data_IF_994021816403
#
_entry.id   IF_994021816403
#
_cell.length_a   1.000
_cell.length_b   1.000
_cell.length_c   1.000
_cell.angle_alpha   90.00
_cell.angle_beta   90.00
_cell.angle_gamma   90.00
#
_symmetry.space_group_name_H-M   'P 1'
#
loop_
_entity.id
_entity.type
_entity.pdbx_description
1 polymer ?
#
# COMPACT_ATOMS: atom_id res chain seq x y z
N UNK A 1 22.67 -9.16 14.88
CA UNK A 1 21.94 -8.71 13.51
C UNK A 1 20.86 -8.21 14.01
N UNK A 2 20.56 -6.40 13.93
CA UNK A 2 19.34 -5.60 13.88
C UNK A 2 18.13 -5.89 13.02
N UNK A 3 18.43 -5.94 12.07
CA UNK A 3 17.61 -5.90 10.97
C UNK A 3 18.02 -6.50 9.78
N UNK A 4 16.02 -7.27 9.31
CA UNK A 4 16.37 -7.98 8.00
C UNK A 4 15.17 -7.65 7.20
N UNK A 5 15.73 -7.10 6.45
CA UNK A 5 15.03 -6.35 5.07
C UNK A 5 14.49 -7.58 4.29
N UNK A 6 12.77 -7.56 4.41
CA UNK A 6 12.23 -8.51 3.34
C UNK A 6 11.50 -8.28 2.33
N UNK A 7 12.03 -8.71 1.10
CA UNK A 7 11.64 -8.15 -0.26
C UNK A 7 10.99 -9.40 -0.93
N UNK A 8 9.69 -9.29 -0.72
CA UNK A 8 8.86 -10.23 -1.64
C UNK A 8 9.07 -9.89 -3.64
N UNK A 9 9.11 -10.64 -4.60
CA UNK A 9 9.74 -9.75 -5.71
C UNK A 9 8.94 -11.09 -6.80
N UNK A 10 7.93 -10.52 -7.65
CA UNK A 10 7.33 -10.86 -8.77
C UNK A 10 7.37 -10.07 -9.59
N UNK A 11 8.52 -10.42 -11.15
CA UNK A 11 8.61 -9.75 -12.90
C UNK A 11 8.81 -8.37 -12.29
N UNK A 12 9.88 -8.22 -11.59
CA UNK A 12 10.80 -6.73 -11.16
C UNK A 12 12.00 -6.75 -10.91
N UNK A 13 13.17 -7.51 -11.97
CA UNK A 13 14.53 -7.47 -11.83
C UNK A 13 14.85 -5.95 -11.71
N UNK A 14 14.00 -5.16 -12.42
CA UNK A 14 14.71 -3.19 -12.50
C UNK A 14 14.47 -2.90 -11.55
N UNK A 15 13.34 -3.10 -10.59
CA UNK A 15 12.94 -2.51 -9.46
C UNK A 15 13.71 -2.84 -7.89
N UNK A 16 13.88 -4.56 -8.27
CA UNK A 16 15.12 -4.79 -7.59
C UNK A 16 16.50 -4.18 -7.44
N UNK A 17 17.22 -4.34 -8.77
CA UNK A 17 18.68 -3.22 -9.09
C UNK A 17 18.44 -2.23 -7.78
N UNK A 18 17.66 -1.72 -8.57
CA UNK A 18 17.25 0.06 -7.42
C UNK A 18 17.50 -0.23 -6.42
N UNK A 19 16.73 -0.75 -5.94
CA UNK A 19 16.47 -1.08 -4.06
C UNK A 19 17.67 -1.33 -3.52
N UNK A 20 18.39 -2.63 -4.02
CA UNK A 20 19.26 -2.98 -3.68
C UNK A 20 20.48 -2.25 -3.62
N UNK A 21 20.58 -0.98 -4.99
CA UNK A 21 21.94 -0.34 -5.00
C UNK A 21 21.22 0.95 -3.78
N UNK A 22 19.96 1.62 -3.78
CA UNK A 22 19.80 2.15 -2.79
C UNK A 22 19.93 1.58 -1.33
N UNK A 23 20.10 0.28 -1.08
CA UNK A 23 20.59 -0.45 0.75
C UNK A 23 21.96 -0.39 0.68
N UNK A 24 23.02 -0.23 -0.56
CA UNK A 24 23.94 -0.07 -0.21
C UNK A 24 24.82 1.18 0.07
N UNK A 25 23.67 2.04 -0.07
CA UNK A 25 24.34 3.63 0.35
C UNK A 25 23.34 3.90 1.93
N UNK A 26 23.13 2.76 2.49
CA UNK A 26 23.07 2.78 3.94
C UNK A 26 23.94 3.47 4.80
N UNK A 27 23.74 4.35 5.72
CA UNK A 27 24.52 4.39 7.03
C UNK A 27 25.28 3.90 8.27
N UNK A 28 24.22 2.80 8.20
CA UNK A 28 23.68 2.01 9.58
C UNK A 28 24.05 0.46 8.60
N UNK A 29 24.98 -0.38 9.12
CA UNK A 29 25.15 -1.33 8.27
C UNK A 29 24.85 -2.56 9.03
N UNK A 30 24.07 -3.06 10.15
CA UNK A 30 24.03 -4.03 10.64
C UNK A 30 22.53 -4.25 10.50
N UNK A 31 22.65 -5.20 9.00
CA UNK A 31 21.32 -5.13 8.24
C UNK A 31 21.63 -6.55 7.45
N UNK A 32 20.79 -7.39 7.07
CA UNK A 32 20.70 -8.71 6.40
C UNK A 32 19.23 -7.96 5.03
N UNK A 33 19.34 -8.24 3.76
CA UNK A 33 18.60 -8.75 3.09
C UNK A 33 18.10 -10.08 2.40
N UNK A 34 16.70 -10.39 2.74
CA UNK A 34 16.50 -11.30 2.10
C UNK A 34 15.66 -11.32 0.95
N UNK A 35 15.79 -11.43 -0.15
CA UNK A 35 14.59 -11.59 -1.63
C UNK A 35 14.49 -12.41 -1.49
N UNK A 36 12.75 -12.84 -1.62
CA UNK A 36 11.95 -14.31 -2.02
C UNK A 36 11.11 -13.81 -3.15
N UNK A 37 11.75 -14.59 -4.12
CA UNK A 37 11.32 -14.67 -5.59
C UNK A 37 10.11 -15.52 -6.07
N UNK A 38 8.95 -15.08 -5.89
CA UNK A 38 7.54 -15.52 -6.46
C UNK A 38 7.34 -15.83 -7.45
N UNK A 39 7.86 -16.88 -7.90
CA UNK A 39 7.51 -17.60 -9.30
C UNK A 39 7.60 -16.48 -10.74
N UNK A 40 8.58 -15.58 -10.63
CA UNK A 40 8.79 -15.08 -11.71
C UNK A 40 9.14 -15.48 -12.92
N UNK A 41 9.19 -14.82 -13.84
CA UNK A 41 9.61 -15.18 -15.14
C UNK A 41 10.79 -15.09 -15.89
N UNK A 42 11.22 -13.53 -15.42
CA UNK A 42 12.27 -12.71 -15.60
C UNK A 42 12.73 -12.54 -13.86
N UNK A 43 13.70 -13.79 -13.72
CA UNK A 43 14.14 -13.98 -12.84
C UNK A 43 15.06 -12.44 -12.32
N UNK A 44 15.12 -12.35 -10.58
CA UNK A 44 16.47 -11.30 -10.17
C UNK A 44 17.49 -12.03 -9.28
N UNK A 45 18.00 -13.18 -9.75
CA UNK A 45 19.00 -14.06 -8.97
C UNK A 45 20.16 -13.12 -9.36
N UNK A 46 20.36 -13.32 -10.80
CA UNK A 46 21.83 -12.75 -11.11
C UNK A 46 21.61 -10.79 -10.63
N UNK A 47 20.46 -10.19 -10.50
CA UNK A 47 20.36 -9.13 -10.15
C UNK A 47 20.83 -9.12 -8.48
N UNK A 48 20.55 -10.23 -7.91
CA UNK A 48 21.30 -9.65 -6.34
C UNK A 48 22.51 -10.08 -6.61
N UNK A 49 23.05 -11.54 -7.14
CA UNK A 49 24.70 -11.82 -7.04
C UNK A 49 25.47 -10.53 -7.17
N UNK A 50 25.15 -9.54 -8.25
CA UNK A 50 26.11 -8.05 -8.11
C UNK A 50 25.97 -7.46 -6.93
N UNK A 51 25.27 -7.71 -5.81
CA UNK A 51 25.42 -6.94 -4.53
C UNK A 51 25.93 -7.57 -3.30
N UNK A 52 26.24 -9.30 -3.47
CA UNK A 52 26.96 -9.76 -2.60
C UNK A 52 28.57 -9.48 -1.92
N UNK A 53 28.73 -8.59 -2.70
CA UNK A 53 29.94 -8.05 -2.16
C UNK A 53 29.54 -6.58 -1.18
N UNK A 54 28.68 -6.84 -1.55
CA UNK A 54 28.37 -4.87 -0.69
C UNK A 54 27.61 -5.00 0.39
N UNK A 55 26.48 -5.97 -0.11
CA UNK A 55 25.43 -6.23 1.11
C UNK A 55 25.48 -7.69 1.33
N UNK A 56 24.98 -8.05 2.72
CA UNK A 56 24.48 -9.46 3.13
C UNK A 56 23.16 -9.79 2.38
N UNK A 57 23.10 -10.14 1.67
CA UNK A 57 22.13 -10.42 0.58
C UNK A 57 21.83 -11.95 -0.18
N UNK A 58 20.26 -12.32 0.47
CA UNK A 58 19.76 -14.19 0.51
C UNK A 58 18.89 -13.70 -1.24
N UNK A 59 19.12 -14.82 -1.55
CA UNK A 59 18.02 -14.70 -2.39
C UNK A 59 17.51 -16.34 -2.60
N UNK A 60 15.49 -16.19 -2.41
CA UNK A 60 15.36 -17.28 -2.40
C UNK A 60 14.07 -17.63 -3.38
N UNK A 61 14.05 -18.30 -4.51
CA UNK A 61 13.19 -19.05 -5.45
C UNK A 61 12.31 -19.65 -4.72
N UNK A 62 10.54 -19.71 -4.79
CA UNK A 62 9.63 -20.24 -5.08
C UNK A 62 8.61 -20.44 -6.03
N UNK A 63 7.52 -21.44 -6.04
CA UNK A 63 6.54 -21.18 -6.46
C UNK A 63 5.57 -20.41 -6.21
N UNK A 64 4.51 -19.47 -7.42
CA UNK A 64 4.10 -17.97 -6.76
C UNK A 64 3.29 -18.54 -6.20
N UNK A 65 3.28 -17.56 -5.10
CA UNK A 65 1.74 -17.96 -4.07
C UNK A 65 1.19 -16.85 -3.42
N UNK A 66 1.73 -15.56 -3.88
CA UNK A 66 1.60 -13.86 -3.52
C UNK A 66 2.34 -13.34 -2.44
N UNK A 67 2.03 -12.21 -2.21
CA UNK A 67 3.21 -10.88 -1.31
C UNK A 67 3.34 -11.64 -0.17
N UNK A 68 2.05 -11.71 0.50
CA UNK A 68 2.43 -12.41 1.99
C UNK A 68 2.87 -13.61 1.91
N UNK A 69 2.41 -14.84 1.66
CA UNK A 69 3.49 -15.94 1.68
C UNK A 69 4.69 -15.99 1.64
N UNK A 70 4.88 -14.97 0.46
CA UNK A 70 6.71 -14.40 0.16
C UNK A 70 6.79 -14.04 1.52
N UNK A 71 6.10 -13.08 2.09
CA UNK A 71 6.93 -12.35 3.19
C UNK A 71 7.94 -13.46 4.50
N UNK A 72 6.29 -14.48 4.34
CA UNK A 72 6.33 -14.84 5.69
C UNK A 72 7.68 -16.18 5.70
N UNK A 73 7.51 -16.55 3.87
CA UNK A 73 9.03 -17.42 3.53
C UNK A 73 10.35 -16.73 3.99
N UNK A 74 10.69 -15.53 3.70
CA UNK A 74 11.26 -14.47 3.78
C UNK A 74 11.79 -14.39 5.38
N UNK A 75 10.68 -14.05 6.46
CA UNK A 75 10.63 -14.07 7.91
C UNK A 75 11.46 -15.48 8.39
N UNK A 76 10.79 -16.57 7.60
CA UNK A 76 11.57 -17.85 8.38
C UNK A 76 12.91 -17.76 8.50
N UNK A 77 14.06 -17.19 6.76
CA UNK A 77 15.06 -17.44 6.53
C UNK A 77 15.87 -16.21 7.28
N UNK A 78 14.82 -15.12 7.85
CA UNK A 78 15.73 -14.25 8.50
C UNK A 78 16.31 -14.15 10.10
N UNK A 79 17.14 -13.36 10.38
CA UNK A 79 18.04 -13.43 11.58
C UNK A 79 17.97 -12.49 12.40
N UNK A 80 17.66 -10.90 12.15
CA UNK A 80 17.38 -10.06 12.58
C UNK A 80 16.41 -9.68 13.68
N UNK A 81 16.52 -9.25 14.53
CA UNK A 81 15.85 -8.83 15.77
C UNK A 81 14.21 -7.90 15.47
N UNK A 82 14.65 -7.18 14.40
CA UNK A 82 13.38 -6.22 13.90
C UNK A 82 13.27 -7.08 11.69
N UNK A 83 12.07 -7.32 11.43
CA UNK A 83 11.97 -7.05 10.60
C UNK A 83 11.43 -5.99 10.15
N UNK A 84 11.71 -5.99 8.67
CA UNK A 84 11.63 -4.22 8.13
C UNK A 84 11.33 -4.87 6.49
N UNK A 85 9.72 -5.14 6.21
CA UNK A 85 8.99 -5.57 5.07
C UNK A 85 9.11 -3.96 3.92
N UNK A 86 9.55 -4.13 2.66
CA UNK A 86 9.13 -3.39 1.84
C UNK A 86 9.04 -4.29 0.60
N UNK A 87 8.69 -3.59 -0.30
CA UNK A 87 8.03 -4.22 -1.45
C UNK A 87 8.93 -3.48 -2.35
N UNK A 88 9.37 -4.59 -3.63
CA UNK A 88 10.27 -4.37 -4.61
C UNK A 88 10.69 -3.47 -5.31
N UNK A 89 9.19 -2.41 -5.50
CA UNK A 89 9.21 -1.16 -6.16
C UNK A 89 9.56 0.27 -4.97
N UNK A 90 10.18 -0.23 -4.18
CA UNK A 90 10.89 1.20 -3.03
C UNK A 90 11.86 1.48 -3.76
N UNK A 91 12.72 3.04 -3.07
CA UNK A 91 13.89 3.70 -2.99
C UNK A 91 14.08 4.07 -1.91
N UNK A 92 15.05 3.81 -0.75
CA UNK A 92 15.50 4.03 0.65
C UNK A 92 16.34 4.96 0.55
N UNK A 93 15.85 6.12 1.21
CA UNK A 93 17.36 7.10 1.70
C UNK A 93 18.34 6.93 2.17
N UNK A 94 19.46 7.16 2.21
CA UNK A 94 20.77 6.69 2.89
C UNK A 94 20.40 6.58 4.15
N UNK A 95 19.83 7.48 5.07
CA UNK A 95 19.82 7.01 6.40
C UNK A 95 18.78 6.78 6.70
N UNK A 96 17.96 5.91 6.09
CA UNK A 96 16.39 5.68 6.30
C UNK A 96 16.77 4.47 7.50
N UNK A 97 17.97 3.29 7.94
CA UNK A 97 18.13 2.39 8.96
C UNK A 97 18.50 3.23 10.12
N UNK A 98 19.26 4.08 10.09
CA UNK A 98 19.99 5.11 11.15
C UNK A 98 18.66 5.85 11.66
N UNK A 99 17.52 6.02 10.82
CA UNK A 99 16.57 6.70 11.79
C UNK A 99 16.28 6.19 12.45
N UNK A 100 15.54 4.80 11.86
CA UNK A 100 15.00 3.82 12.74
C UNK A 100 15.32 3.16 13.46
N UNK A 101 16.99 2.96 14.00
CA UNK A 101 17.48 2.78 14.65
C UNK A 101 17.39 3.65 16.12
N UNK A 102 17.76 5.05 15.64
CA UNK A 102 17.67 6.13 16.73
C UNK A 102 16.09 5.77 16.78
N UNK A 103 15.06 6.18 16.09
CA UNK A 103 13.75 5.87 16.77
C UNK A 103 13.42 5.10 17.40
N UNK A 104 14.23 3.79 17.40
CA UNK A 104 13.71 2.47 18.25
C UNK A 104 14.53 2.42 19.60
N UNK A 105 15.73 3.42 19.53
CA UNK A 105 16.58 3.39 20.80
C UNK A 105 16.00 4.56 21.80
N UNK A 106 15.31 5.54 21.36
CA UNK A 106 14.78 6.15 22.12
C UNK A 106 13.58 6.26 22.55
N UNK A 107 12.57 5.64 21.66
CA UNK A 107 11.71 4.76 22.63
C UNK A 107 11.20 3.50 21.55
N UNK A 108 11.61 2.48 22.41
CA UNK A 108 11.30 1.17 21.63
C UNK A 108 9.84 0.52 21.41
N UNK A 109 9.77 0.08 19.90
CA UNK A 109 8.30 -0.06 20.18
C UNK A 109 8.07 -1.65 19.19
N UNK A 110 6.99 -2.35 19.36
CA UNK A 110 7.18 -3.81 19.13
C UNK A 110 6.71 -3.71 17.54
N UNK A 111 6.00 -2.60 16.69
CA UNK A 111 5.99 -2.44 15.33
C UNK A 111 6.14 -0.82 14.85
N UNK A 112 6.56 -0.65 13.31
CA UNK A 112 6.57 0.52 13.34
C UNK A 112 6.15 0.90 11.64
N UNK A 113 5.69 2.12 11.31
CA UNK A 113 6.50 2.55 9.82
C UNK A 113 6.37 3.48 9.16
N UNK A 114 6.60 3.34 8.26
CA UNK A 114 6.80 5.34 7.88
C UNK A 114 6.40 5.29 6.22
N UNK A 115 6.05 7.04 6.16
CA UNK A 115 5.15 7.11 5.03
C UNK A 115 5.81 6.85 3.05
N UNK A 116 5.08 6.92 2.58
CA UNK A 116 5.28 6.93 1.45
C UNK A 116 5.60 8.47 0.57
N UNK A 117 6.69 8.56 0.19
CA UNK A 117 6.85 9.74 -0.83
C UNK A 117 7.30 9.77 -1.98
N UNK A 118 6.86 10.67 -3.28
CA UNK A 118 7.16 10.74 -4.91
C UNK A 118 8.32 10.93 -4.67
N UNK A 119 9.13 9.91 -5.37
CA UNK A 119 10.70 10.64 -5.67
C UNK A 119 10.61 11.46 -7.04
N UNK A 120 11.76 12.72 -7.07
CA UNK A 120 11.92 13.31 -7.87
C UNK A 120 11.82 13.30 -9.37
N UNK A 121 12.81 12.03 -9.85
CA UNK A 121 12.17 11.43 -10.80
C UNK A 121 11.00 10.88 -11.97
N UNK A 122 10.07 10.63 -10.59
CA UNK A 122 8.81 10.37 -11.28
C UNK A 122 8.07 10.86 -12.23
N UNK A 123 7.68 9.78 -12.91
CA UNK A 123 6.70 10.85 -14.37
C UNK A 123 5.37 11.30 -14.14
N UNK A 124 5.00 12.20 -14.52
CA UNK A 124 3.85 12.92 -14.42
C UNK A 124 2.53 12.72 -14.62
N UNK A 125 2.95 11.10 -14.85
CA UNK A 125 1.40 10.24 -14.48
C UNK A 125 1.49 9.71 -13.00
N UNK A 126 2.77 9.09 -13.03
CA UNK A 126 3.34 8.82 -11.36
C UNK A 126 2.70 9.86 -10.16
N UNK A 127 3.24 10.96 -10.54
CA UNK A 127 3.52 11.84 -9.52
C UNK A 127 1.57 12.65 -9.47
N UNK A 128 0.52 12.49 -10.58
CA UNK A 128 -0.55 12.43 -10.19
C UNK A 128 -1.35 11.51 -10.07
N UNK A 129 -0.66 10.33 -10.06
CA UNK A 129 -1.59 8.96 -9.09
C UNK A 129 -1.06 9.24 -7.59
N UNK A 130 0.00 10.07 -7.02
CA UNK A 130 0.90 9.94 -6.27
C UNK A 130 -0.18 11.22 -5.23
N UNK A 131 -0.42 12.35 -6.32
CA UNK A 131 -1.51 13.39 -5.73
C UNK A 131 -2.68 12.47 -5.49
N UNK A 132 -3.18 11.61 -6.29
CA UNK A 132 -4.53 11.38 -6.29
C UNK A 132 -4.48 10.21 -4.81
N UNK A 133 -3.99 9.71 -4.20
CA UNK A 133 -3.83 8.58 -3.15
C UNK A 133 -3.34 9.32 -1.89
N UNK A 134 -3.30 10.84 -1.61
CA UNK A 134 -2.91 11.09 -0.73
C UNK A 134 -3.49 12.58 -0.52
N UNK A 135 -4.02 13.04 -1.73
CA UNK A 135 -5.22 14.29 -1.61
C UNK A 135 -6.17 14.61 -0.43
N UNK A 136 -6.39 15.54 0.44
CA UNK A 136 -7.57 15.19 0.72
C UNK A 136 -8.92 14.99 0.00
N UNK A 137 -9.01 15.49 -1.69
CA UNK A 137 -10.21 15.47 -1.84
C UNK A 137 -10.77 14.31 -2.48
N UNK A 138 -9.40 13.32 -2.38
CA UNK A 138 -9.86 11.95 -3.04
C UNK A 138 -9.47 10.64 -1.57
N UNK A 139 -8.91 10.80 -0.71
CA UNK A 139 -8.63 10.02 0.62
C UNK A 139 -9.16 10.85 1.71
N UNK A 140 -9.58 11.70 1.97
CA UNK A 140 -10.14 12.51 3.17
C UNK A 140 -8.59 13.14 4.36
N UNK A 141 -7.52 12.91 3.48
CA UNK A 141 -6.05 13.21 4.53
C UNK A 141 -6.09 11.80 5.25
N UNK A 142 -6.55 10.82 5.22
CA UNK A 142 -6.00 9.31 5.61
C UNK A 142 -4.50 8.67 5.00
N UNK A 143 -4.01 9.63 4.06
CA UNK A 143 -2.88 9.19 3.64
C UNK A 143 -2.34 10.56 3.72
N UNK A 144 -1.23 10.51 4.15
CA UNK A 144 0.05 11.45 3.83
C UNK A 144 -0.38 12.88 4.98
N UNK A 145 -1.45 12.66 5.36
CA UNK A 145 -1.84 13.70 6.57
C UNK A 145 -1.30 14.00 7.54
N UNK A 146 -0.68 14.94 8.27
CA UNK A 146 0.22 15.77 9.32
C UNK A 146 -0.83 15.41 10.56
N UNK A 147 -2.04 15.28 10.31
CA UNK A 147 -3.01 15.01 11.80
C UNK A 147 -3.63 13.27 11.87
N UNK A 148 -3.32 13.57 13.32
CA UNK A 148 -3.63 11.94 13.43
C UNK A 148 -5.35 11.85 14.19
N UNK A 149 -5.66 11.27 12.63
CA UNK A 149 -7.15 11.28 13.03
C UNK A 149 -7.29 9.63 13.73
N UNK A 150 -6.02 8.81 13.98
CA UNK A 150 -6.57 7.79 14.93
C UNK A 150 -5.17 7.06 14.81
N UNK A 151 -5.05 5.60 15.17
CA UNK A 151 -3.73 4.82 15.20
C UNK A 151 -3.32 4.30 13.67
N UNK A 152 -2.29 4.89 14.33
CA UNK A 152 -1.50 4.21 12.12
C UNK A 152 -1.28 3.16 12.38
N UNK A 153 -1.92 2.74 11.32
CA UNK A 153 -1.69 1.09 10.61
C UNK A 153 -0.34 1.20 9.69
N UNK A 154 0.63 0.24 10.04
CA UNK A 154 1.89 0.10 8.87
C UNK A 154 1.40 -0.31 7.72
N UNK A 155 1.55 -0.11 6.73
CA UNK A 155 1.68 -0.35 5.51
C UNK A 155 2.52 -1.77 5.00
N UNK A 156 2.47 -2.61 4.54
CA UNK A 156 3.48 -3.31 3.79
C UNK A 156 4.82 -3.17 2.99
N UNK A 157 4.60 -1.82 2.35
CA UNK A 157 5.40 -0.75 1.55
C UNK A 157 6.70 -0.41 2.59
N UNK A 158 6.75 -0.66 3.68
CA UNK A 158 7.36 0.08 4.82
C UNK A 158 6.95 -0.46 6.38
N UNK A 159 7.18 -1.75 6.39
CA UNK A 159 6.54 -2.09 7.16
C UNK A 159 7.26 -2.61 8.29
N UNK A 160 8.04 -1.96 9.86
CA UNK A 160 8.83 -2.49 10.89
C UNK A 160 8.03 -3.58 11.93
N UNK A 161 8.55 -4.28 12.38
CA UNK A 161 7.91 -5.44 13.59
C UNK A 161 9.01 -6.43 14.04
N UNK A 162 9.41 -6.49 15.55
CA UNK A 162 9.58 -7.14 16.17
C UNK A 162 9.94 -8.81 15.41
N UNK A 163 10.43 -9.64 15.08
CA UNK A 163 10.57 -11.06 14.42
C UNK A 163 9.69 -11.88 15.72
N UNK A 164 9.91 -11.68 17.50
CA UNK A 164 9.23 -12.51 17.92
C UNK A 164 7.86 -12.04 17.51
N UNK A 165 7.27 -10.93 17.64
CA UNK A 165 5.91 -10.16 17.60
C UNK A 165 5.17 -11.24 16.17
N UNK A 166 5.99 -11.09 15.18
CA UNK A 166 5.38 -11.22 14.20
C UNK A 166 5.10 -12.52 13.81
N UNK A 167 5.91 -13.43 14.61
CA UNK A 167 6.25 -14.81 14.81
C UNK A 167 4.81 -15.24 15.57
N UNK A 168 4.45 -14.53 17.04
CA UNK A 168 3.42 -14.79 17.47
C UNK A 168 2.15 -14.61 17.05
N UNK A 169 1.96 -13.92 15.80
CA UNK A 169 1.00 -13.02 15.45
C UNK A 169 0.51 -14.16 14.31
N UNK A 170 2.10 -15.07 13.71
CA UNK A 170 1.52 -15.97 12.63
C UNK A 170 1.96 -15.15 11.27
N UNK A 171 2.16 -14.39 11.29
CA UNK A 171 2.76 -13.54 9.92
C UNK A 171 1.31 -12.71 9.39
N UNK A 172 1.55 -12.65 7.64
CA UNK A 172 0.70 -12.82 7.14
C UNK A 172 -0.68 -13.53 6.60
N UNK A 173 -1.37 -13.22 7.17
CA UNK A 173 -2.72 -14.36 6.63
C UNK A 173 -2.43 -14.53 5.04
N UNK A 174 -3.25 -15.69 5.04
CA UNK A 174 -3.34 -15.94 3.53
C UNK A 174 -4.18 -15.46 2.66
N UNK A 175 -4.37 -13.65 2.48
CA UNK A 175 -5.27 -13.22 1.86
C UNK A 175 -4.50 -12.29 0.30
N UNK A 176 -5.26 -12.44 -0.38
CA UNK A 176 -4.68 -11.77 -1.58
C UNK A 176 -4.33 -10.53 -1.45
N UNK A 177 -5.49 -9.59 -1.19
CA UNK A 177 -5.48 -8.13 -1.16
C UNK A 177 -5.74 -7.92 0.58
N UNK A 178 -5.08 -6.79 1.11
CA UNK A 178 -5.78 -6.40 2.58
C UNK A 178 -4.55 -6.98 3.50
N UNK A 179 -3.93 -8.28 3.17
CA UNK A 179 -3.15 -8.67 4.53
C UNK A 179 -2.16 -7.73 5.01
N UNK A 180 -1.57 -6.53 4.79
CA UNK A 180 -1.01 -5.62 5.47
C UNK A 180 -1.88 -5.23 6.91
N UNK A 181 -3.36 -4.77 6.20
CA UNK A 181 -4.53 -4.11 7.35
C UNK A 181 -4.51 -5.14 8.26
N UNK A 182 -4.85 -6.54 7.84
CA UNK A 182 -4.93 -7.71 8.67
C UNK A 182 -4.10 -8.03 9.79
N UNK A 183 -2.55 -7.76 9.44
CA UNK A 183 -1.52 -7.77 10.19
C UNK A 183 -1.28 -7.04 11.06
N UNK A 184 -1.78 -5.69 10.79
CA UNK A 184 -1.71 -4.34 11.66
C UNK A 184 -2.67 -4.25 12.43
N UNK A 185 -4.53 -4.77 12.07
CA UNK A 185 -5.11 -4.90 13.19
C UNK A 185 -4.83 -5.75 14.45
N UNK A 186 -4.05 -7.42 13.62
CA UNK A 186 -4.13 -8.14 15.04
C UNK A 186 -2.87 -7.40 15.63
N UNK A 187 -2.04 -7.09 15.25
CA UNK A 187 -1.11 -5.79 15.95
C UNK A 187 -1.49 -5.54 17.10
N UNK A 188 -2.76 -4.29 16.80
CA UNK A 188 -3.71 -3.63 17.59
C UNK A 188 -4.49 -4.49 18.55
N UNK A 189 -4.89 -5.18 18.26
CA UNK A 189 -5.90 -6.30 18.69
C UNK A 189 -4.91 -7.24 19.92
N UNK A 190 -4.19 -7.52 19.80
CA UNK A 190 -3.13 -8.21 20.91
C UNK A 190 -2.38 -7.15 21.49
N UNK A 191 -2.99 -6.15 21.85
CA UNK A 191 -1.82 -5.25 22.52
C UNK A 191 -0.50 -4.87 22.21
N UNK A 192 -0.32 -4.77 21.13
CA UNK A 192 1.41 -4.67 20.62
C UNK A 192 1.09 -3.25 20.19
N UNK A 193 2.20 -2.53 20.45
CA UNK A 193 2.63 -1.00 20.21
C UNK A 193 3.01 -0.97 18.96
N UNK A 194 2.64 -0.04 18.49
CA UNK A 194 2.60 0.59 16.88
C UNK A 194 2.75 2.31 16.51
N UNK A 195 4.41 2.57 16.26
CA UNK A 195 4.45 4.09 15.81
C UNK A 195 4.34 4.43 14.76
N UNK A 196 4.10 5.39 14.10
CA UNK A 196 4.47 5.79 12.83
C UNK A 196 6.16 6.98 13.00
N UNK A 197 7.23 6.34 11.73
CA UNK A 197 8.18 7.18 12.16
C UNK A 197 8.42 8.10 10.99
N UNK A 198 8.00 9.06 11.33
CA UNK A 198 7.86 10.12 9.84
C UNK A 198 9.08 10.61 9.15
N UNK A 199 9.85 10.26 9.79
CA UNK A 199 10.83 10.47 8.82
C UNK A 199 11.81 9.23 8.61
N UNK A 200 11.34 8.18 8.74
CA UNK A 200 11.54 6.59 8.16
C UNK A 200 10.82 6.53 7.02
N UNK A 201 10.64 7.08 5.81
CA UNK A 201 10.27 7.32 4.62
C UNK A 201 10.68 6.43 3.58
N UNK A 202 9.81 6.13 2.84
CA UNK A 202 10.73 5.46 1.22
C UNK A 202 10.04 6.15 0.08
N UNK A 203 10.77 5.82 -0.74
CA UNK A 203 10.33 6.67 -2.70
C UNK A 203 9.12 5.41 -3.08
N UNK A 204 7.97 5.45 -3.01
CA UNK A 204 7.00 4.20 -3.34
C UNK A 204 6.88 4.25 -5.20
N UNK A 205 7.92 3.64 -5.72
CA UNK A 205 6.91 4.17 -6.93
C UNK A 205 5.67 3.73 -7.78
N UNK A 206 4.78 4.26 -7.81
CA UNK A 206 3.58 4.42 -8.02
C UNK A 206 3.00 4.07 -9.62
N UNK A 207 2.41 3.37 -9.59
CA UNK A 207 1.91 2.70 -11.20
C UNK A 207 2.24 3.63 -12.31
N UNK A 208 2.66 3.46 -13.44
CA UNK A 208 2.79 4.00 -14.78
C UNK A 208 1.65 4.42 -15.67
N UNK A 209 0.57 3.34 -15.80
CA UNK A 209 -1.08 3.32 -16.48
C UNK A 209 -1.83 3.61 -15.59
N UNK A 210 -2.90 4.28 -16.02
CA UNK A 210 -4.55 4.24 -15.18
C UNK A 210 -4.98 3.37 -14.69
N UNK A 211 -4.85 2.74 -15.91
CA UNK A 211 -5.60 1.20 -16.08
C UNK A 211 -5.08 -0.02 -14.95
N UNK A 212 -3.48 0.46 -14.42
CA UNK A 212 -3.48 -0.75 -13.73
C UNK A 212 -3.37 -0.19 -12.67
N UNK A 213 -3.17 1.43 -11.90
CA UNK A 213 -3.99 1.74 -11.03
C UNK A 213 -5.68 1.85 -10.34
N UNK A 214 -6.29 2.04 -11.46
CA UNK A 214 -7.91 1.54 -11.16
C UNK A 214 -8.15 0.14 -10.81
N UNK A 215 -6.99 -0.62 -11.26
CA UNK A 215 -7.30 -2.14 -11.04
C UNK A 215 -6.84 -2.28 -9.56
N UNK A 216 -5.87 -1.65 -9.05
CA UNK A 216 -5.17 -1.44 -7.82
C UNK A 216 -6.34 -1.13 -6.37
N UNK A 217 -7.07 0.33 -6.81
CA UNK A 217 -7.55 0.58 -5.97
C UNK A 217 -8.83 -0.51 -6.34
N UNK A 218 -9.38 -0.78 -7.30
CA UNK A 218 -10.23 -1.83 -7.01
C UNK A 218 -10.08 -2.93 -6.17
N UNK A 219 -9.09 -3.36 -6.18
CA UNK A 219 -9.20 -4.39 -5.13
C UNK A 219 -8.76 -3.94 -3.53
N UNK A 220 -8.66 -2.75 -3.32
CA UNK A 220 -8.49 -2.11 -1.98
C UNK A 220 -9.83 -2.54 -1.47
N UNK A 221 -10.65 -1.66 -2.49
CA UNK A 221 -12.44 -1.75 -2.62
C UNK A 221 -12.87 -2.73 -2.01
N UNK A 222 -12.33 -3.80 -2.97
CA UNK A 222 -12.85 -5.59 -2.52
C UNK A 222 -12.49 -5.81 -1.38
N UNK A 223 -10.94 -5.74 -0.95
CA UNK A 223 -10.37 -6.20 0.21
C UNK A 223 -11.42 -5.70 1.44
N UNK A 224 -11.49 -3.94 1.90
CA UNK A 224 -12.65 -3.75 2.21
C UNK A 224 -13.80 -4.37 3.45
N UNK A 225 -14.33 -5.00 2.60
CA UNK A 225 -15.82 -5.84 2.54
C UNK A 225 -15.26 -6.74 3.02
N UNK A 226 -13.92 -7.54 2.94
CA UNK A 226 -13.33 -8.84 3.70
C UNK A 226 -13.05 -8.66 4.89
N UNK A 227 -11.98 -6.95 5.18
CA UNK A 227 -11.73 -6.96 5.97
C UNK A 227 -12.97 -6.67 7.17
N UNK A 228 -14.28 -6.01 6.62
CA UNK A 228 -15.25 -6.09 7.47
C UNK A 228 -16.36 -7.03 8.17
N UNK A 229 -16.16 -8.11 6.79
CA UNK A 229 -16.77 -8.51 7.58
C UNK A 229 -15.55 -9.95 9.06
N UNK A 230 -14.61 -9.73 8.56
CA UNK A 230 -13.11 -10.36 9.46
C UNK A 230 -13.33 -9.47 10.62
N UNK A 231 -13.49 -8.36 10.47
CA UNK A 231 -13.44 -6.96 11.70
C UNK A 231 -14.29 -6.27 11.95
N UNK A 232 -14.89 -6.54 12.09
CA UNK A 232 -16.52 -4.91 11.89
C UNK A 232 -16.34 -3.96 12.64
N UNK A 233 -15.94 -4.07 13.74
CA UNK A 233 -15.33 -2.76 14.51
C UNK A 233 -14.22 -1.69 13.79
N UNK A 234 -13.42 -2.15 12.59
CA UNK A 234 -12.54 -1.49 12.03
C UNK A 234 -13.23 -0.76 10.70
N UNK A 235 -14.53 -1.06 10.66
CA UNK A 235 -15.06 -0.29 9.70
C UNK A 235 -15.84 0.79 9.60
N UNK A 236 -15.47 2.04 9.26
CA UNK A 236 -15.87 3.24 9.41
C UNK A 236 -16.76 4.17 8.08
N UNK A 237 -17.72 4.57 8.17
CA UNK A 237 -18.55 5.56 7.58
C UNK A 237 -18.25 6.05 6.31
N UNK A 238 -16.58 6.53 6.77
CA UNK A 238 -15.63 6.97 5.81
C UNK A 238 -15.22 6.18 4.05
N UNK A 239 -15.43 4.91 4.51
CA UNK A 239 -15.14 3.80 3.30
C UNK A 239 -16.43 3.52 2.93
N UNK A 240 -17.78 3.86 2.76
CA UNK A 240 -18.79 4.13 1.83
C UNK A 240 -18.54 5.89 1.14
N UNK A 241 -17.54 6.41 1.15
CA UNK A 241 -17.91 7.58 0.63
C UNK A 241 -17.65 7.40 -1.08
N UNK A 242 -16.29 6.58 -1.16
CA UNK A 242 -16.16 6.36 -2.43
C UNK A 242 -17.42 5.67 -3.52
N UNK A 243 -17.88 4.44 -2.79
CA UNK A 243 -19.42 4.37 -2.88
C UNK A 243 -20.37 5.22 -3.71
N UNK A 244 -20.88 5.89 -2.64
CA UNK A 244 -21.48 6.98 -2.56
C UNK A 244 -21.24 8.45 -3.74
N UNK A 245 -19.49 8.57 -3.77
CA UNK A 245 -19.27 9.09 -5.14
C UNK A 245 -19.67 8.48 -6.41
N UNK A 246 -19.62 7.37 -6.81
CA UNK A 246 -19.64 6.72 -7.73
C UNK A 246 -21.01 6.79 -8.22
N UNK A 247 -22.19 6.45 -7.49
CA UNK A 247 -23.71 6.34 -7.53
C UNK A 247 -24.25 8.36 -7.68
N UNK A 248 -23.41 8.79 -7.13
CA UNK A 248 -23.84 10.40 -7.18
C UNK A 248 -23.37 11.08 -8.79
N UNK A 249 -22.29 10.53 -8.90
CA UNK A 249 -21.96 11.11 -10.41
C UNK A 249 -22.34 10.11 -11.63
N UNK A 250 -23.01 8.90 -11.05
CA UNK A 250 -23.83 8.58 -12.18
C UNK A 250 -25.15 9.19 -12.36
N UNK A 251 -25.78 9.87 -11.55
CA UNK A 251 -27.38 10.03 -11.00
C UNK A 251 -27.10 12.04 -11.46
N UNK A 252 -25.78 12.33 -11.28
CA UNK A 252 -25.47 13.77 -12.22
C UNK A 252 -25.73 13.70 -13.28
N UNK A 253 -25.08 12.88 -13.68
CA UNK A 253 -25.10 12.25 -15.39
C UNK A 253 -26.60 11.85 -16.01
N UNK A 254 -26.89 11.09 -15.28
CA UNK A 254 -28.33 10.54 -15.64
C UNK A 254 -28.99 11.91 -15.77
N UNK A 255 -29.30 12.90 -14.58
CA UNK A 255 -30.35 14.23 -14.48
C UNK A 255 -29.55 15.40 -15.45
N UNK A 256 -28.31 15.16 -16.11
CA UNK A 256 -27.43 16.00 -16.46
C UNK A 256 -28.18 15.85 -18.11
N UNK A 257 -28.63 14.58 -18.16
CA UNK A 257 -28.63 14.21 -19.80
C UNK A 257 -30.49 14.44 -19.95
N UNK A 258 -30.99 14.15 -18.96
CA UNK A 258 -32.56 13.75 -19.05
C UNK A 258 -32.96 14.95 -18.56
N UNK A 259 -32.67 15.68 -17.31
CA UNK A 259 -33.38 17.11 -17.29
C UNK A 259 -33.15 17.90 -17.64
N UNK A 260 -31.62 18.15 -17.17
CA UNK A 260 -30.96 19.74 -17.18
C UNK A 260 -29.85 19.39 -17.55
N UNK A 261 -29.12 20.55 -18.59
CA UNK A 261 -27.00 20.45 -18.39
C UNK A 261 -26.70 20.89 -16.75
N UNK A 262 -27.34 22.17 -16.27
CA UNK A 262 -26.23 22.07 -14.85
C UNK A 262 -26.39 21.10 -13.93
N UNK A 263 -26.66 20.15 -13.95
CA UNK A 263 -26.48 18.81 -13.11
C UNK A 263 -24.83 18.19 -13.59
N UNK A 264 -24.37 18.49 -14.63
CA UNK A 264 -22.89 18.71 -14.58
C UNK A 264 -22.21 19.24 -13.79
N UNK A 265 -22.50 20.79 -13.30
CA UNK A 265 -21.78 21.61 -12.97
C UNK A 265 -21.25 21.10 -11.35
N UNK A 266 -21.49 20.34 -10.45
CA UNK A 266 -21.22 19.71 -9.10
C UNK A 266 -19.95 18.84 -9.99
N UNK A 267 -19.55 17.92 -11.15
CA UNK A 267 -18.65 17.23 -11.75
C UNK A 267 -17.67 17.96 -12.19
N UNK A 268 -17.94 19.06 -12.82
CA UNK A 268 -17.18 19.79 -13.33
C UNK A 268 -16.52 20.57 -12.05
N UNK A 269 -17.06 20.93 -11.16
CA UNK A 269 -16.64 21.74 -9.64
C UNK A 269 -15.64 20.99 -9.23
N UNK A 270 -16.02 19.72 -9.19
CA UNK A 270 -14.89 19.11 -8.62
C UNK A 270 -13.78 18.72 -9.18
N UNK A 271 -14.21 18.67 -10.71
CA UNK A 271 -12.45 18.53 -11.41
C UNK A 271 -11.38 19.90 -11.24
N UNK A 272 -12.39 20.85 -11.41
CA UNK A 272 -11.87 22.30 -10.72
C UNK A 272 -10.88 22.60 -9.94
N UNK A 273 -11.79 21.88 -8.49
CA UNK A 273 -11.00 21.90 -7.44
C UNK A 273 -9.64 21.34 -7.18
N UNK A 274 -9.65 19.97 -8.06
CA UNK A 274 -8.50 19.01 -7.98
C UNK A 274 -7.45 19.51 -8.91
N UNK A 275 -7.81 20.27 -9.86
CA UNK A 275 -7.35 20.90 -10.81
C UNK A 275 -6.53 22.18 -10.00
N UNK A 276 -6.78 22.52 -9.34
CA UNK A 276 -6.44 24.07 -9.24
C UNK A 276 -5.22 23.64 -7.61
N UNK A 277 -6.15 22.76 -6.71
CA UNK A 277 -5.45 21.88 -5.35
C UNK A 277 -4.17 21.31 -5.81
N UNK A 278 -4.01 20.27 -6.82
CA UNK A 278 -2.75 19.75 -8.04
C UNK A 278 -1.98 20.44 -8.22
N UNK A 279 -2.40 21.56 -9.19
CA UNK A 279 -1.44 22.58 -9.31
C UNK A 279 -0.52 23.32 -8.44
N UNK A 280 -1.60 23.73 -6.93
CA UNK A 280 -0.48 24.63 -6.15
C UNK A 280 0.35 23.76 -5.58
N UNK A 281 0.13 22.07 -5.43
CA UNK A 281 1.25 21.18 -4.82
C UNK A 281 2.43 20.98 -5.38
N UNK A 282 1.82 20.85 -6.56
CA UNK A 282 2.92 19.83 -7.85
C UNK A 282 3.49 21.35 -8.51
N UNK A 283 3.42 22.18 -8.68
CA UNK A 283 4.10 23.26 -9.32
C UNK A 283 3.86 23.06 -11.01
N UNK A 284 2.88 22.05 -11.59
CA UNK A 284 2.90 21.57 -12.94
C UNK A 284 1.49 21.40 -13.84
N UNK A 285 1.44 22.25 -14.89
CA UNK A 285 0.27 22.46 -15.17
C UNK A 285 0.31 20.54 -15.49
N UNK A 286 1.19 20.50 -16.15
CA UNK A 286 1.00 18.52 -16.94
C UNK A 286 0.35 17.60 -15.86
N UNK A 287 0.59 17.86 -14.68
CA UNK A 287 0.29 17.00 -13.39
C UNK A 287 -1.03 17.30 -13.12
N UNK A 288 -1.42 18.77 -12.87
CA UNK A 288 -2.54 18.94 -12.31
C UNK A 288 -3.26 18.53 -13.55
N UNK A 289 -3.21 18.26 -14.29
CA UNK A 289 -4.89 17.77 -15.32
C UNK A 289 -4.45 16.37 -15.29
N UNK A 290 -3.38 15.74 -15.40
CA UNK A 290 -3.65 14.47 -14.72
C UNK A 290 -4.18 13.72 -13.84
N UNK A 291 -3.95 14.45 -12.38
CA UNK A 291 -4.78 14.54 -11.39
C UNK A 291 -5.82 14.54 -10.96
N UNK A 292 -6.59 14.87 -12.41
CA UNK A 292 -8.16 14.90 -12.77
C UNK A 292 -8.52 13.19 -12.83
N UNK A 293 -7.87 12.95 -14.08
CA UNK A 293 -8.52 11.54 -14.18
C UNK A 293 -7.99 10.12 -13.29
N UNK A 294 -6.97 10.46 -12.34
CA UNK A 294 -6.02 9.99 -11.30
C UNK A 294 -7.16 9.81 -10.03
N UNK A 295 -7.67 11.15 -9.65
CA UNK A 295 -9.02 11.45 -8.62
C UNK A 295 -10.00 10.46 -9.19
N UNK A 296 -10.45 10.54 -10.60
CA UNK A 296 -11.56 9.70 -10.76
C UNK A 296 -11.55 8.11 -10.61
N UNK A 297 -9.86 7.65 -11.10
CA UNK A 297 -9.90 6.40 -11.24
C UNK A 297 -9.38 6.18 -9.41
N UNK A 298 -9.41 6.44 -8.86
CA UNK A 298 -9.16 6.40 -7.29
C UNK A 298 -10.76 6.07 -6.66
N UNK A 299 -11.35 7.14 -6.83
CA UNK A 299 -13.06 7.10 -6.08
C UNK A 299 -13.81 5.56 -6.93
N UNK A 300 -13.89 5.89 -8.24
CA UNK A 300 -14.30 5.07 -8.57
C UNK A 300 -14.17 3.57 -8.70
N UNK A 301 -12.88 3.72 -9.27
CA UNK A 301 -12.06 2.10 -8.58
C UNK A 301 -12.45 1.38 -7.38
N UNK A 302 -11.91 2.52 -6.04
CA UNK A 302 -12.53 1.78 -4.85
C UNK A 302 -13.71 1.31 -4.61
N UNK A 303 -14.93 2.66 -4.83
CA UNK A 303 -16.17 2.92 -4.88
C UNK A 303 -17.02 1.10 -5.96
N UNK A 304 -16.63 1.03 -7.22
CA UNK A 304 -16.93 0.36 -7.89
C UNK A 304 -16.29 -1.39 -7.17
N UNK A 305 -15.32 -1.42 -6.55
CA UNK A 305 -14.49 -2.60 -6.29
C UNK A 305 -15.24 -3.26 -4.72
N UNK A 306 -15.88 -1.91 -3.58
CA UNK A 306 -16.49 -2.32 -2.66
C UNK A 306 -17.94 -2.69 -3.11
N UNK A 307 -18.95 -1.65 -3.90
CA UNK A 307 -19.98 -2.07 -4.30
C UNK A 307 -20.07 -3.69 -4.85
N UNK A 308 -19.19 -3.72 -5.70
CA UNK A 308 -19.04 -5.15 -5.92
C UNK A 308 -19.24 -6.29 -5.38
N UNK A 309 -18.36 -6.02 -4.35
CA UNK A 309 -17.56 -7.13 -3.65
C UNK A 309 -18.71 -7.42 -2.21
N UNK A 310 -19.62 -5.96 -1.69
CA UNK A 310 -20.58 -5.91 -1.00
C UNK A 310 -21.82 -6.53 -1.48
N UNK A 311 -21.76 -7.11 -3.02
CA UNK A 311 -23.20 -7.54 -3.43
C UNK A 311 -23.11 -9.03 -3.62
N UNK A 312 -21.84 -9.38 -4.06
CA UNK A 312 -21.35 -10.74 -4.19
C UNK A 312 -21.56 -11.45 -2.38
N UNK A 313 -21.18 -10.63 -1.22
CA UNK A 313 -21.52 -11.36 -0.37
C UNK A 313 -22.80 -11.28 0.30
N UNK A 314 -23.55 -10.39 -0.19
CA UNK A 314 -24.81 -10.44 0.19
C UNK A 314 -25.38 -11.41 -0.19
N UNK A 315 -25.44 -12.06 -1.79
CA UNK A 315 -26.13 -13.45 -2.51
C UNK A 315 -25.44 -14.57 -1.87
N UNK A 316 -24.02 -14.23 -1.28
CA UNK A 316 -23.34 -15.68 -0.82
C UNK A 316 -23.99 -15.92 -0.01
N UNK A 317 -24.41 -14.99 1.21
CA UNK A 317 -24.85 -15.32 2.40
C UNK A 317 -26.65 -15.71 2.33
N UNK A 318 -27.22 -15.42 0.68
CA UNK A 318 -28.71 -15.72 0.90
C UNK A 318 -29.15 -17.25 0.09
N UNK A 319 -27.36 -17.77 -0.01
CA UNK A 319 -27.62 -19.33 -0.61
C UNK A 319 -27.50 -20.05 1.14
N UNK A 320 -28.62 -20.76 1.52
CA UNK A 320 -27.98 -21.69 2.18
C UNK A 320 -27.30 -22.84 1.52
N UNK A 321 -26.31 -23.32 3.01
CA UNK A 321 -25.13 -23.85 2.80
C UNK A 321 -26.02 -25.91 2.17
N UNK A 322 -26.15 -26.07 0.87
CA UNK A 322 -26.29 -27.39 0.89
C UNK A 322 -24.98 -28.38 1.41
N UNK A 323 -24.65 -28.00 2.26
CA UNK A 323 -23.63 -28.78 3.29
C UNK A 323 -24.18 -29.45 4.37
N UNK A 324 -25.47 -29.54 4.84
CA UNK A 324 -25.97 -29.75 6.07
C UNK A 324 -26.69 -31.66 5.22
N UNK A 325 -27.18 -31.56 4.33
CA UNK A 325 -27.75 -32.96 4.20
C UNK A 325 -27.01 -33.73 3.76
N UNK A 326 -25.84 -34.42 4.14
CA UNK A 326 -25.65 -35.59 3.77
C UNK A 326 -24.90 -36.59 4.74
#
# INVERSE_FOLDING_TARGET
MQFSIIIPVYNRPQEIDELLESLCHQTFKDFEVVVVEDGSREKCDLVCDKYRDRLLVSYHFKPNSGPGPSRNYGTERSQGEYLIILDSDVIVPENYLAIVKEELDRKPCDAFGGPDRAHPSFTPIQKAINYAMTSFFTTGGIRGGKRKMDKFYPRSFNLGIKKSVYEALGGFAPMRYGEDIDLSTRIFKNGYSCRLFPEAFVYHKRRVKFSSFFRQVKHSGEARVVLKNKYPDTFKLVHLLPSAFVVGNLLLVMLGIFHHWLWFAPILFYALAIFIDSLAKNKSLEVALLSIPAAYCQLFGYGLGFLGAAWRDILSKKQPSQKEKS
#
